data_IF_468207830482
#
_entry.id   IF_468207830482
#
_cell.length_a   1.000
_cell.length_b   1.000
_cell.length_c   1.000
_cell.angle_alpha   90.00
_cell.angle_beta   90.00
_cell.angle_gamma   90.00
#
_symmetry.space_group_name_H-M   'P 1'
#
loop_
_entity.id
_entity.type
_entity.pdbx_description
1 polymer ?
#
# COMPACT_ATOMS: atom_id res chain seq x y z
N UNK A 1 6.98 1.33 -27.61
CA UNK A 1 7.74 1.84 -27.06
C UNK A 1 7.51 2.88 -25.44
N UNK A 2 7.89 1.83 -24.30
CA UNK A 2 7.60 3.00 -23.13
C UNK A 2 8.75 3.56 -23.01
N UNK A 3 8.36 5.40 -22.86
CA UNK A 3 9.72 5.51 -22.52
C UNK A 3 9.98 5.90 -20.95
N UNK A 4 10.42 4.96 -20.32
CA UNK A 4 11.15 5.11 -18.94
C UNK A 4 12.14 6.25 -19.05
N UNK A 5 11.44 7.30 -18.76
CA UNK A 5 12.72 8.50 -17.82
C UNK A 5 13.15 6.97 -17.01
N UNK A 6 14.24 7.53 -17.14
CA UNK A 6 15.31 6.39 -16.18
C UNK A 6 15.52 7.41 -14.54
N UNK A 7 14.17 7.00 -13.53
CA UNK A 7 13.96 7.59 -13.04
C UNK A 7 15.66 7.64 -11.66
N UNK A 8 16.13 6.63 -11.80
CA UNK A 8 17.80 6.29 -11.48
C UNK A 8 18.71 7.11 -11.80
N UNK A 9 18.09 8.28 -12.56
CA UNK A 9 19.42 9.21 -12.85
C UNK A 9 19.09 10.57 -12.31
N UNK A 10 17.79 10.45 -11.76
CA UNK A 10 17.54 11.68 -10.48
C UNK A 10 18.44 11.69 -9.65
N UNK A 11 19.63 12.57 -9.45
CA UNK A 11 20.62 13.09 -8.27
C UNK A 11 20.55 14.04 -7.53
N UNK A 12 19.52 15.01 -7.64
CA UNK A 12 19.48 16.00 -7.24
C UNK A 12 17.67 16.39 -6.70
N UNK A 13 17.97 17.11 -5.86
CA UNK A 13 16.09 17.48 -5.19
C UNK A 13 15.56 18.46 -5.70
N UNK A 14 16.42 19.41 -6.29
CA UNK A 14 15.60 20.32 -7.38
C UNK A 14 15.24 20.03 -8.72
N UNK A 15 16.24 18.21 -8.98
CA UNK A 15 15.16 17.27 -10.06
C UNK A 15 14.41 16.68 -9.52
N UNK A 16 13.75 15.99 -8.66
CA UNK A 16 13.22 16.14 -7.90
C UNK A 16 11.76 17.00 -8.10
N UNK A 17 11.95 17.99 -7.43
CA UNK A 17 10.72 19.49 -7.61
C UNK A 17 10.35 19.69 -8.99
N UNK A 18 11.49 19.52 -9.81
CA UNK A 18 10.86 20.35 -10.92
C UNK A 18 10.47 18.28 -12.04
N UNK A 19 10.69 17.65 -11.44
CA UNK A 19 9.51 16.15 -12.06
C UNK A 19 8.47 16.13 -11.61
N UNK A 20 8.28 16.57 -10.32
CA UNK A 20 7.03 16.83 -9.51
C UNK A 20 6.24 17.94 -10.08
N UNK A 21 6.64 18.77 -10.47
CA UNK A 21 6.03 20.35 -11.22
C UNK A 21 5.81 19.97 -13.03
N UNK A 22 6.49 19.09 -13.26
CA UNK A 22 6.70 18.61 -14.63
C UNK A 22 5.59 17.68 -14.86
N UNK A 23 4.40 18.17 -15.12
CA UNK A 23 3.26 17.14 -15.15
C UNK A 23 3.63 16.32 -16.20
N UNK A 24 3.74 15.08 -15.99
CA UNK A 24 4.20 13.88 -16.91
C UNK A 24 3.54 13.06 -15.99
N UNK A 25 2.22 12.70 -15.94
CA UNK A 25 1.39 11.53 -15.67
C UNK A 25 1.41 10.31 -16.23
N UNK A 26 3.13 10.34 -15.94
CA UNK A 26 3.34 8.50 -16.15
C UNK A 26 3.19 7.97 -15.19
N UNK A 27 2.08 7.72 -15.05
CA UNK A 27 1.95 6.01 -13.91
C UNK A 27 3.16 5.17 -14.05
N UNK A 28 3.94 5.20 -13.50
CA UNK A 28 5.52 4.43 -13.50
C UNK A 28 5.02 3.46 -12.58
N UNK A 29 4.33 2.50 -13.12
CA UNK A 29 4.24 0.87 -13.03
C UNK A 29 5.06 0.26 -12.78
N UNK A 30 6.48 0.65 -13.17
CA UNK A 30 7.58 0.13 -13.43
C UNK A 30 8.38 -1.11 -12.57
N UNK A 31 7.43 -0.50 -11.07
CA UNK A 31 7.76 -2.19 -10.09
C UNK A 31 6.50 -2.85 -10.32
N UNK A 32 6.28 -3.59 -11.13
CA UNK A 32 5.28 -4.90 -11.71
C UNK A 32 5.30 -5.96 -10.51
N UNK A 33 6.14 -5.84 -9.28
CA UNK A 33 6.82 -6.91 -8.07
C UNK A 33 6.44 -5.92 -6.93
N UNK A 34 5.92 -6.21 -5.82
CA UNK A 34 6.28 -5.99 -4.75
C UNK A 34 7.19 -5.77 -3.60
N UNK A 35 8.01 -6.98 -3.88
CA UNK A 35 9.60 -6.49 -3.92
C UNK A 35 10.34 -5.79 -4.46
N UNK A 36 9.99 -5.24 -5.89
CA UNK A 36 10.79 -3.91 -6.82
C UNK A 36 10.90 -2.58 -5.60
N UNK A 37 9.11 -2.54 -5.97
CA UNK A 37 8.90 -1.39 -4.60
C UNK A 37 9.74 -0.95 -3.40
N UNK A 38 9.65 -1.93 -3.21
CA UNK A 38 10.61 -2.16 -1.37
C UNK A 38 11.79 -1.82 -2.06
N UNK A 39 12.57 -2.17 -2.69
CA UNK A 39 13.91 -1.80 -2.69
C UNK A 39 14.20 -0.60 -3.82
N UNK A 40 13.44 -0.75 -4.86
CA UNK A 40 13.14 1.31 -5.10
C UNK A 40 13.17 2.33 -4.07
N UNK A 41 12.39 2.21 -3.28
CA UNK A 41 11.88 2.99 -2.30
C UNK A 41 13.49 3.22 -1.26
N UNK A 42 14.24 1.84 -0.82
CA UNK A 42 14.91 1.57 -0.15
C UNK A 42 16.24 2.65 -0.74
N UNK A 43 16.44 2.27 -2.24
CA UNK A 43 17.64 2.82 -3.05
C UNK A 43 17.24 4.53 -3.05
N UNK A 44 16.27 4.84 -3.38
CA UNK A 44 15.68 6.25 -3.10
C UNK A 44 16.36 6.77 -1.61
N UNK A 45 16.10 6.27 -0.61
CA UNK A 45 16.04 6.93 0.35
C UNK A 45 17.70 6.96 0.90
N UNK A 46 18.51 5.75 0.48
CA UNK A 46 20.20 5.79 0.62
C UNK A 46 20.68 6.76 -0.07
N UNK A 47 19.82 7.28 -1.67
CA UNK A 47 20.83 7.77 -2.52
C UNK A 47 20.66 9.41 -2.11
N UNK A 48 19.43 9.95 -1.58
CA UNK A 48 19.32 11.16 -1.20
C UNK A 48 19.73 10.89 0.60
N UNK A 49 20.52 10.60 0.81
CA UNK A 49 20.54 10.32 2.28
C UNK A 49 19.34 10.95 3.38
N UNK A 50 18.44 10.51 3.04
CA UNK A 50 17.07 10.96 3.49
C UNK A 50 17.14 11.60 4.62
N UNK A 51 17.75 10.64 5.78
CA UNK A 51 18.09 11.03 7.50
C UNK A 51 18.70 12.74 7.44
N UNK A 52 19.36 13.23 6.15
CA UNK A 52 20.39 14.29 6.72
C UNK A 52 20.06 15.29 6.18
N UNK A 53 18.68 14.82 5.46
CA UNK A 53 17.73 16.06 4.76
C UNK A 53 16.76 17.05 5.58
N UNK A 54 16.79 18.41 5.14
CA UNK A 54 15.87 19.46 5.53
C UNK A 54 14.39 18.76 5.40
N UNK A 55 13.76 19.15 6.31
CA UNK A 55 11.96 18.90 6.59
C UNK A 55 11.16 19.48 5.24
N UNK A 56 11.61 20.33 4.49
CA UNK A 56 11.35 20.67 3.19
C UNK A 56 11.74 19.71 1.62
N UNK A 57 12.80 19.29 2.03
CA UNK A 57 13.74 18.61 1.13
C UNK A 57 13.19 16.79 1.32
N UNK A 58 12.63 16.19 3.10
CA UNK A 58 12.00 15.39 2.88
C UNK A 58 10.61 15.35 2.24
N UNK A 59 10.26 16.31 2.34
CA UNK A 59 8.73 16.51 1.43
C UNK A 59 8.42 16.39 0.36
N UNK A 60 9.73 16.86 -0.82
CA UNK A 60 9.83 16.28 -1.97
C UNK A 60 9.96 15.25 -2.36
N UNK A 61 10.75 14.59 -1.24
CA UNK A 61 11.27 12.40 -1.70
C UNK A 61 10.13 11.97 -1.20
N UNK A 62 8.96 11.81 -0.45
CA UNK A 62 8.00 11.73 0.32
C UNK A 62 7.07 11.75 -1.23
N UNK A 63 6.86 13.22 -1.81
CA UNK A 63 5.82 13.05 -2.77
C UNK A 63 6.34 12.17 -3.84
N UNK A 64 7.84 12.38 -4.29
CA UNK A 64 8.03 11.58 -5.65
C UNK A 64 8.03 9.78 -5.15
N UNK A 65 8.38 9.72 -3.83
CA UNK A 65 7.91 7.96 -3.45
C UNK A 65 6.35 7.53 -3.32
N UNK A 66 5.44 8.67 -3.12
CA UNK A 66 4.14 8.22 -3.52
C UNK A 66 3.42 8.40 -4.60
N UNK A 67 4.27 9.43 -5.95
CA UNK A 67 3.73 9.37 -7.10
C UNK A 67 4.15 8.28 -7.28
N UNK A 68 5.51 7.64 -7.20
CA UNK A 68 6.06 6.54 -8.26
C UNK A 68 5.90 5.16 -7.97
N UNK A 69 5.48 4.84 -6.68
CA UNK A 69 5.36 3.58 -5.70
C UNK A 69 4.01 3.54 -5.91
N UNK A 70 3.13 4.38 -6.02
CA UNK A 70 1.27 4.33 -5.73
C UNK A 70 1.30 3.68 -4.65
N UNK A 71 2.01 3.68 -3.24
CA UNK A 71 1.45 3.43 -2.31
C UNK A 71 1.03 4.73 -1.88
N UNK A 72 -0.26 4.88 -0.50
CA UNK A 72 -0.58 6.03 0.10
C UNK A 72 0.61 6.82 1.06
N UNK A 73 0.55 8.00 0.89
CA UNK A 73 1.33 8.44 1.79
C UNK A 73 1.59 8.14 3.32
N UNK A 74 0.73 7.25 3.78
CA UNK A 74 0.59 6.42 5.23
C UNK A 74 2.21 5.41 5.31
N UNK A 75 1.47 4.21 3.98
CA UNK A 75 2.60 3.52 4.02
C UNK A 75 3.91 3.97 3.59
N UNK A 76 4.08 4.94 2.72
CA UNK A 76 5.78 5.83 2.77
C UNK A 76 6.07 6.05 4.02
N UNK A 77 5.53 6.93 5.08
CA UNK A 77 6.12 6.90 6.36
C UNK A 77 6.09 5.73 6.98
N UNK A 78 5.37 4.55 6.97
CA UNK A 78 5.86 3.09 7.58
C UNK A 78 7.31 2.81 7.10
N UNK A 79 7.49 2.68 5.83
CA UNK A 79 8.70 2.24 5.46
C UNK A 79 10.09 3.22 5.70
N UNK A 80 9.52 4.90 5.69
CA UNK A 80 10.48 5.12 6.63
C UNK A 80 10.70 5.13 7.29
N UNK A 81 9.91 4.87 8.47
CA UNK A 81 10.34 4.75 10.46
C UNK A 81 11.25 3.44 10.14
N UNK A 82 10.47 2.19 9.01
CA UNK A 82 11.32 1.43 9.24
C UNK A 82 12.64 1.40 8.79
N UNK A 83 13.04 2.02 7.82
CA UNK A 83 14.36 2.77 7.38
C UNK A 83 15.38 3.29 8.40
N UNK A 84 14.88 4.08 9.39
CA UNK A 84 14.90 4.93 10.47
C UNK A 84 15.76 3.94 11.37
N UNK A 85 14.60 2.82 11.85
CA UNK A 85 15.24 2.04 12.59
C UNK A 85 16.20 1.61 12.25
N UNK A 86 15.94 0.46 10.87
CA UNK A 86 16.91 -0.73 10.71
C UNK A 86 17.85 -0.58 9.84
N UNK A 87 18.16 0.57 8.62
CA UNK A 87 18.82 0.86 7.94
C UNK A 87 18.42 0.23 6.19
N UNK A 88 16.91 -0.36 6.87
CA UNK A 88 16.67 -1.25 5.24
C UNK A 88 14.86 -1.26 5.79
N UNK A 89 14.47 -0.91 4.09
CA UNK A 89 12.69 -1.20 3.99
C UNK A 89 12.67 -2.90 3.26
N UNK A 90 11.95 -3.35 4.54
CA UNK A 90 12.01 -5.55 4.04
C UNK A 90 10.76 -5.29 4.19
N UNK A 91 9.79 -5.84 3.09
CA UNK A 91 8.37 -6.50 3.53
C UNK A 91 8.33 -7.67 4.50
N UNK A 92 7.55 -7.21 5.65
CA UNK A 92 7.50 -8.23 6.61
C UNK A 92 6.46 -8.55 6.14
N UNK A 93 6.70 -10.42 6.53
CA UNK A 93 5.16 -11.22 5.73
C UNK A 93 4.35 -10.97 6.71
N UNK A 94 3.12 -11.10 6.18
CA UNK A 94 1.90 -10.92 6.77
C UNK A 94 2.06 -12.03 7.39
N UNK A 95 1.54 -12.40 8.77
CA UNK A 95 1.36 -12.97 9.60
C UNK A 95 -0.04 -14.07 8.58
N UNK A 96 0.26 -15.30 8.25
CA UNK A 96 -0.59 -15.61 7.66
C UNK A 96 -1.59 -17.43 8.73
N UNK A 97 -1.15 -16.79 9.68
CA UNK A 97 -2.07 -17.37 11.04
C UNK A 97 -3.43 -16.61 11.12
N UNK A 98 -4.34 -17.18 10.31
CA UNK A 98 -5.76 -16.52 10.45
C UNK A 98 -6.02 -17.26 12.30
N UNK A 99 -7.01 -16.25 12.35
CA UNK A 99 -7.83 -16.93 13.25
C UNK A 99 -8.09 -18.39 13.58
N UNK A 100 -7.76 -18.92 14.81
CA UNK A 100 -8.26 -20.35 15.00
C UNK A 100 -9.91 -20.13 14.55
N UNK A 101 -10.50 -20.88 13.68
CA UNK A 101 -11.97 -20.90 13.82
C UNK A 101 -12.84 -21.74 14.99
N UNK A 102 -13.53 -21.05 15.40
CA UNK A 102 -14.43 -21.42 16.66
C UNK A 102 -15.24 -22.58 16.25
N UNK A 103 -15.75 -22.41 15.20
CA UNK A 103 -16.89 -23.74 14.35
C UNK A 103 -16.12 -24.31 13.52
N UNK A 104 -16.03 -25.47 13.82
CA UNK A 104 -15.87 -26.75 12.86
C UNK A 104 -17.14 -26.44 11.72
N UNK A 105 -17.27 -27.09 10.31
CA UNK A 105 -18.09 -27.54 9.15
C UNK A 105 -19.39 -27.64 9.87
N UNK A 106 -19.13 -29.09 10.60
CA UNK A 106 -20.35 -29.43 11.09
C UNK A 106 -21.29 -28.30 11.98
N UNK A 107 -20.25 -27.53 12.84
CA UNK A 107 -21.02 -26.40 13.52
C UNK A 107 -21.91 -25.45 12.91
N UNK A 108 -20.91 -25.38 11.63
CA UNK A 108 -21.22 -24.27 11.26
C UNK A 108 -23.20 -24.96 10.25
N UNK A 109 -22.45 -25.89 9.71
CA UNK A 109 -24.10 -26.99 9.19
C UNK A 109 -24.94 -26.46 9.97
N UNK A 110 -25.26 -26.96 11.15
CA UNK A 110 -26.04 -26.97 11.90
C UNK A 110 -26.35 -25.66 12.79
N UNK A 111 -25.68 -24.51 12.46
CA UNK A 111 -26.45 -23.29 12.68
C UNK A 111 -27.21 -22.74 11.39
N UNK A 112 -26.74 -23.57 10.29
CA UNK A 112 -27.36 -22.85 8.86
C UNK A 112 -28.75 -24.02 9.03
N UNK A 113 -28.71 -25.11 9.42
CA UNK A 113 -30.41 -25.99 9.35
C UNK A 113 -30.71 -25.04 10.61
N UNK A 114 -30.25 -24.57 11.66
CA UNK A 114 -31.12 -23.99 12.74
C UNK A 114 -31.60 -22.73 12.10
N UNK A 115 -31.24 -22.06 11.21
CA UNK A 115 -31.59 -20.44 10.81
C UNK A 115 -32.42 -20.69 9.64
N UNK A 116 -32.25 -22.35 8.81
CA UNK A 116 -33.70 -22.34 7.89
C UNK A 116 -35.04 -22.80 8.44
N UNK A 117 -34.71 -23.02 9.91
CA UNK A 117 -36.13 -23.34 10.52
C UNK A 117 -36.79 -22.19 11.38
N UNK A 118 -35.57 -21.23 11.89
CA UNK A 118 -36.39 -20.32 12.68
C UNK A 118 -37.02 -18.88 11.87
N UNK A 119 -36.00 -18.57 10.81
CA UNK A 119 -36.21 -17.69 9.79
C UNK A 119 -36.55 -18.63 8.33
N UNK A 120 -37.96 -19.02 8.26
CA UNK A 120 -37.76 -19.62 6.66
C UNK A 120 -38.11 -18.71 5.55
N UNK A 121 -37.30 -18.44 4.65
CA UNK A 121 -36.88 -17.25 3.75
C UNK A 121 -38.40 -16.61 3.09
N UNK A 122 -39.55 -17.37 3.11
CA UNK A 122 -41.25 -17.20 2.71
C UNK A 122 -41.34 -16.56 3.81
N UNK A 123 -40.50 -15.37 5.12
CA UNK A 123 -41.39 -14.28 5.71
C UNK A 123 -40.61 -13.46 5.52
N UNK A 124 -40.17 -13.16 4.23
CA UNK A 124 -39.18 -11.46 4.01
C UNK A 124 -39.98 -10.81 2.97
N UNK A 125 -41.04 -11.41 2.31
CA UNK A 125 -41.97 -10.47 1.01
C UNK A 125 -42.92 -9.60 1.67
N UNK A 126 -42.92 -9.20 3.08
CA UNK A 126 -44.13 -8.35 4.22
C UNK A 126 -43.45 -7.56 4.85
N UNK A 127 -42.04 -6.83 4.54
CA UNK A 127 -41.71 -5.01 5.06
C UNK A 127 -40.68 -4.99 4.43
N UNK A 128 -41.17 -4.50 3.28
CA UNK A 128 -40.65 -3.36 2.94
C UNK A 128 -41.66 -2.22 3.09
N UNK A 129 -41.33 -1.40 3.94
CA UNK A 129 -42.66 -0.39 4.29
C UNK A 129 -41.88 1.01 3.78
N UNK A 130 -42.48 1.63 2.47
CA UNK A 130 -42.16 2.92 1.90
C UNK A 130 -42.14 3.94 2.82
N UNK A 131 -40.73 4.81 3.54
CA UNK A 131 -41.01 6.15 3.94
C UNK A 131 -40.28 6.70 3.65
#
# INVERSE_FOLDING_TARGET
>A
MQTLMNLDNLTSIDQLADFLSGTQTVAFSVLSSPAARYEWVQKTLVRFRYPTLSRADQGVVIRVLVKVSGYSRQQITRLIAQYRTSGAVRRRQRTVAGFTPKYSPADIGLLAAMDERVFPVSMQETVFCPC
#
